data_IF_535144372620
#
_entry.id   IF_535144372620
#
_cell.length_a   1.000
_cell.length_b   1.000
_cell.length_c   1.000
_cell.angle_alpha   90.00
_cell.angle_beta   90.00
_cell.angle_gamma   90.00
#
_symmetry.space_group_name_H-M   'P 1'
#
loop_
_entity.id
_entity.type
_entity.pdbx_description
1 polymer ?
#
# COMPACT_ATOMS: atom_id res chain seq x y z
N UNK A 1 18.08 5.26 -20.85
CA UNK A 1 16.97 5.11 -19.65
C UNK A 1 16.37 3.87 -20.36
N UNK A 2 16.59 2.76 -19.50
CA UNK A 2 16.07 1.85 -19.09
C UNK A 2 13.67 1.60 -19.63
N UNK A 3 13.81 0.79 -20.85
CA UNK A 3 12.19 1.32 -20.87
C UNK A 3 11.69 0.08 -20.20
N UNK A 4 10.12 0.77 -19.07
CA UNK A 4 9.72 -0.31 -18.64
C UNK A 4 8.55 -0.92 -19.29
N UNK A 5 8.34 -2.33 -19.20
CA UNK A 5 7.39 -3.17 -18.91
C UNK A 5 5.73 -2.37 -18.94
N UNK A 6 5.24 -2.24 -19.96
CA UNK A 6 3.95 -1.68 -19.71
C UNK A 6 3.14 -2.85 -19.70
N UNK A 7 2.04 -3.26 -18.83
CA UNK A 7 0.87 -4.35 -18.78
C UNK A 7 -0.42 -3.18 -18.76
N UNK A 8 -1.10 -3.37 -19.78
CA UNK A 8 -2.45 -2.67 -19.12
C UNK A 8 -3.85 -3.76 -19.98
N UNK A 9 -4.89 -3.07 -20.21
CA UNK A 9 -6.43 -3.56 -21.01
C UNK A 9 -5.97 -3.15 -22.41
N UNK A 10 -6.37 -4.17 -23.14
CA UNK A 10 -6.10 -3.97 -24.79
C UNK A 10 -7.65 -3.04 -25.23
N UNK A 11 -8.15 -2.73 -24.84
CA UNK A 11 -9.14 -1.53 -24.87
C UNK A 11 -8.25 0.00 -24.92
N UNK A 12 -7.94 0.02 -26.46
CA UNK A 12 -6.65 0.95 -26.22
C UNK A 12 -7.29 2.49 -27.68
N UNK A 13 -8.97 2.35 -27.45
CA UNK A 13 -9.83 3.22 -28.01
C UNK A 13 -9.96 4.49 -26.76
N UNK A 14 -9.57 5.90 -26.89
CA UNK A 14 -9.34 7.19 -26.51
C UNK A 14 -10.55 6.98 -25.30
N UNK A 15 -11.49 6.81 -25.23
CA UNK A 15 -12.56 6.98 -24.51
C UNK A 15 -12.59 5.70 -23.48
N UNK A 16 -11.78 5.08 -23.87
CA UNK A 16 -11.71 3.75 -22.88
C UNK A 16 -10.53 3.51 -21.97
N UNK A 17 -9.02 3.77 -23.03
CA UNK A 17 -8.01 3.59 -22.21
C UNK A 17 -7.07 3.86 -21.24
N UNK A 18 -7.63 4.60 -20.31
CA UNK A 18 -7.68 5.45 -19.08
C UNK A 18 -8.73 4.51 -18.13
N UNK A 19 -9.80 3.72 -18.18
CA UNK A 19 -10.88 2.76 -17.86
C UNK A 19 -10.18 1.80 -16.99
N UNK A 20 -10.13 1.71 -15.30
CA UNK A 20 -10.02 1.23 -14.10
C UNK A 20 -11.09 -0.31 -14.98
N UNK A 21 -10.00 -1.21 -14.54
CA UNK A 21 -11.16 -2.79 -14.48
C UNK A 21 -10.96 -3.34 -15.65
N UNK A 22 -9.84 -3.24 -16.51
CA UNK A 22 -9.84 -3.47 -18.06
C UNK A 22 -9.29 -5.46 -17.71
N UNK A 23 -8.58 -5.41 -16.70
CA UNK A 23 -8.26 -6.94 -16.46
C UNK A 23 -8.03 -7.11 -15.25
N UNK A 24 -7.54 -8.47 -14.14
CA UNK A 24 -7.86 -8.81 -13.15
C UNK A 24 -6.65 -8.74 -12.38
N UNK A 25 -5.75 -9.22 -12.29
CA UNK A 25 -4.35 -8.78 -11.34
C UNK A 25 -2.51 -9.69 -12.18
N UNK A 26 -1.80 -8.73 -11.30
CA UNK A 26 -0.61 -10.24 -11.58
C UNK A 26 -1.02 -11.01 -9.84
N UNK A 27 -1.46 -12.21 -9.96
CA UNK A 27 -1.42 -12.78 -8.64
C UNK A 27 -0.01 -13.66 -8.73
N UNK A 28 0.71 -13.37 -6.85
CA UNK A 28 1.60 -14.05 -6.88
C UNK A 28 0.32 -15.98 -6.08
N UNK A 29 0.56 -16.75 -6.42
CA UNK A 29 -0.35 -17.23 -5.58
C UNK A 29 0.55 -17.67 -4.46
N UNK A 30 -0.56 -18.52 -3.03
CA UNK A 30 0.40 -19.67 -1.56
C UNK A 30 1.31 -19.61 -2.19
N UNK A 31 2.38 -19.73 -1.67
CA UNK A 31 3.80 -20.34 -1.60
C UNK A 31 4.92 -20.02 -2.46
N UNK A 32 4.20 -18.65 -3.45
CA UNK A 32 5.03 -18.24 -4.19
C UNK A 32 5.81 -17.67 -3.80
N UNK A 33 7.39 -17.61 -3.72
CA UNK A 33 8.67 -16.86 -3.56
C UNK A 33 10.13 -16.61 -4.11
N UNK A 34 10.56 -15.42 -3.77
CA UNK A 34 11.49 -14.98 -4.48
C UNK A 34 10.71 -14.70 -5.80
N UNK A 35 9.95 -13.97 -5.55
CA UNK A 35 9.47 -13.38 -7.42
C UNK A 35 10.18 -11.82 -6.75
N UNK A 36 10.69 -11.35 -8.44
CA UNK A 36 11.05 -10.07 -8.69
C UNK A 36 10.09 -9.34 -9.47
N UNK A 37 9.92 -8.53 -9.27
CA UNK A 37 9.72 -6.92 -10.18
C UNK A 37 9.82 -5.55 -10.65
N UNK A 38 10.26 -5.64 -11.89
CA UNK A 38 11.19 -4.14 -11.74
C UNK A 38 10.93 -3.69 -13.29
N UNK A 39 10.78 -2.22 -13.08
CA UNK A 39 10.96 -1.67 -14.44
C UNK A 39 9.42 -1.88 -15.01
N UNK A 40 8.41 -1.88 -14.23
CA UNK A 40 7.23 -2.49 -14.58
C UNK A 40 6.18 -1.27 -14.17
N UNK A 41 5.33 -0.80 -15.52
CA UNK A 41 3.82 0.05 -15.53
C UNK A 41 2.57 -0.89 -15.45
N UNK A 42 2.26 -0.87 -14.87
CA UNK A 42 0.81 -1.93 -14.54
C UNK A 42 -0.43 -0.80 -14.19
N UNK A 43 -1.19 -0.88 -15.21
CA UNK A 43 -2.40 0.01 -14.86
C UNK A 43 -3.57 -0.76 -15.56
N UNK A 44 -5.20 0.11 -15.19
CA UNK A 44 -6.13 -0.25 -15.81
C UNK A 44 -6.72 -1.55 -15.13
N UNK A 45 -5.93 -2.47 -14.00
CA UNK A 45 -6.30 -3.61 -13.62
C UNK A 45 -7.62 -3.23 -12.55
N UNK A 46 -8.32 -4.44 -12.18
CA UNK A 46 -9.10 -5.03 -10.91
C UNK A 46 -7.63 -4.38 -9.53
N UNK A 47 -6.91 -5.52 -9.21
CA UNK A 47 -6.14 -5.19 -8.45
C UNK A 47 -4.62 -5.32 -9.39
N UNK A 48 -3.65 -4.30 -8.96
CA UNK A 48 -2.85 -4.89 -9.74
C UNK A 48 -1.54 -5.36 -9.25
N UNK A 49 -1.21 -6.00 -8.23
CA UNK A 49 -0.54 -6.82 -7.82
C UNK A 49 -1.66 -7.95 -6.54
N UNK A 50 -1.33 -8.70 -6.58
CA UNK A 50 -1.76 -9.80 -5.25
C UNK A 50 -0.69 -10.36 -4.75
N UNK A 51 -0.30 -10.40 -3.69
CA UNK A 51 0.51 -11.65 -2.68
C UNK A 51 -0.50 -12.27 -1.95
N UNK A 52 -0.31 -13.57 -1.68
CA UNK A 52 -0.91 -14.49 -1.26
C UNK A 52 0.24 -15.03 -0.21
N UNK A 53 -0.59 -15.67 0.84
CA UNK A 53 1.00 -15.72 2.02
C UNK A 53 1.80 -16.95 1.36
N UNK A 54 2.85 -16.48 1.98
CA UNK A 54 4.01 -17.85 1.79
C UNK A 54 3.95 -18.23 3.85
N UNK A 55 3.59 -19.71 3.58
CA UNK A 55 3.78 -20.51 4.61
C UNK A 55 4.77 -19.85 5.31
N UNK A 56 5.09 -20.16 7.32
CA UNK A 56 5.19 -19.39 8.29
C UNK A 56 6.79 -19.12 7.86
N UNK A 57 7.52 -19.32 7.44
CA UNK A 57 8.89 -19.15 6.60
C UNK A 57 8.96 -17.39 6.10
N UNK A 58 9.11 -16.70 7.00
CA UNK A 58 9.45 -15.01 6.35
C UNK A 58 10.97 -14.76 5.87
N UNK A 59 11.74 -15.92 5.95
CA UNK A 59 13.44 -15.59 5.55
C UNK A 59 13.43 -14.95 4.41
N UNK A 60 12.37 -15.79 3.42
CA UNK A 60 12.92 -15.36 1.98
C UNK A 60 11.56 -14.59 1.35
N UNK A 61 11.28 -13.19 1.12
CA UNK A 61 10.51 -12.24 0.18
C UNK A 61 9.34 -13.17 -0.57
N UNK A 62 8.11 -12.76 -0.78
CA UNK A 62 6.97 -13.68 -1.53
C UNK A 62 7.57 -12.55 -3.23
N UNK A 63 7.85 -10.85 -3.06
CA UNK A 63 8.15 -10.25 -3.46
C UNK A 63 8.92 -9.57 -3.24
N UNK A 64 10.12 -8.70 -4.37
CA UNK A 64 10.90 -7.89 -4.32
C UNK A 64 10.20 -6.62 -5.37
N UNK A 65 10.16 -5.47 -5.41
CA UNK A 65 9.08 -4.88 -6.16
C UNK A 65 9.84 -3.60 -6.52
N UNK A 66 10.80 -3.09 -7.38
CA UNK A 66 11.25 -1.85 -8.07
C UNK A 66 10.87 -1.36 -9.03
N UNK A 67 11.00 0.20 -8.71
CA UNK A 67 11.36 0.96 -10.09
C UNK A 67 9.70 0.61 -10.79
N UNK A 68 8.61 0.21 -9.83
CA UNK A 68 7.34 0.24 -10.44
C UNK A 68 6.39 1.13 -10.09
N UNK A 69 5.19 1.34 -11.27
CA UNK A 69 4.18 2.00 -11.27
C UNK A 69 3.41 0.95 -10.76
N UNK A 70 1.95 1.48 -9.95
CA UNK A 70 0.73 0.43 -10.41
C UNK A 70 -0.36 1.47 -9.83
N UNK A 71 -0.86 2.16 -11.04
CA UNK A 71 -1.72 2.83 -11.57
C UNK A 71 -3.07 2.28 -12.02
N UNK A 72 -4.41 3.37 -11.13
CA UNK A 72 -5.72 3.45 -12.22
C UNK A 72 -6.28 2.16 -11.50
N UNK A 73 -6.21 1.38 -10.54
CA UNK A 73 -6.92 0.09 -10.08
C UNK A 73 -8.61 0.15 -9.62
N UNK A 74 -9.74 -0.53 -10.20
CA UNK A 74 -10.83 -0.43 -9.85
C UNK A 74 -10.56 -1.06 -8.48
N UNK A 75 -10.39 -1.65 -7.70
CA UNK A 75 -10.22 -1.87 -6.16
C UNK A 75 -8.87 -1.81 -5.63
N UNK A 76 -7.72 -2.80 -5.64
CA UNK A 76 -6.79 -2.39 -4.88
C UNK A 76 -4.94 -2.56 -5.91
N UNK A 77 -4.28 -1.01 -5.56
CA UNK A 77 -2.99 -1.57 -6.46
C UNK A 77 -1.92 -2.19 -5.93
N UNK A 78 -2.03 -2.70 -4.47
CA UNK A 78 -1.17 -3.38 -4.26
C UNK A 78 -1.79 -4.58 -2.90
N UNK A 79 -2.38 -5.84 -3.25
CA UNK A 79 -3.29 -6.47 -1.91
C UNK A 79 -1.86 -7.35 -1.50
N UNK A 80 -1.27 -7.25 -0.16
CA UNK A 80 -1.07 -8.15 0.77
C UNK A 80 -1.20 -8.97 1.37
N UNK A 81 -1.69 -10.36 1.80
CA UNK A 81 -2.20 -11.24 2.75
C UNK A 81 -0.98 -12.16 3.46
N UNK A 82 -0.76 -11.86 4.39
CA UNK A 82 0.36 -12.49 5.16
C UNK A 82 1.76 -12.59 4.22
N UNK A 83 2.10 -11.92 3.51
CA UNK A 83 2.90 -12.14 2.75
C UNK A 83 4.25 -11.23 3.30
N UNK A 84 5.78 -11.24 2.53
CA UNK A 84 7.12 -10.83 2.90
C UNK A 84 6.84 -9.90 1.92
N UNK A 85 7.04 -8.34 1.32
CA UNK A 85 7.26 -7.47 0.61
C UNK A 85 8.40 -6.54 0.83
N UNK A 86 9.13 -6.83 0.13
CA UNK A 86 10.40 -5.17 -0.03
C UNK A 86 10.03 -4.90 -1.16
N UNK A 87 9.59 -3.41 -0.80
CA UNK A 87 9.52 -2.17 -1.94
C UNK A 87 10.64 -0.78 -2.32
N UNK A 88 10.98 -0.56 -3.36
CA UNK A 88 11.97 0.77 -3.41
C UNK A 88 11.75 1.14 -4.91
N UNK A 89 11.43 2.28 -4.55
CA UNK A 89 11.28 3.52 -6.07
C UNK A 89 10.02 2.76 -5.93
N UNK A 90 8.92 2.81 -5.44
CA UNK A 90 7.60 2.06 -6.34
C UNK A 90 6.61 3.67 -6.17
N UNK A 91 5.79 3.49 -6.94
CA UNK A 91 4.40 4.47 -6.89
C UNK A 91 3.35 3.99 -7.06
N UNK A 92 2.73 3.81 -5.89
CA UNK A 92 1.09 3.00 -6.37
C UNK A 92 -0.21 4.64 -6.26
N UNK A 93 -0.97 4.31 -7.08
CA UNK A 93 -1.66 5.70 -7.28
C UNK A 93 -3.25 4.98 -7.52
N UNK A 94 -3.83 5.71 -7.62
CA UNK A 94 -5.63 5.82 -7.91
C UNK A 94 -5.92 4.37 -8.19
N UNK A 95 -6.56 4.21 -6.78
CA UNK A 95 -6.83 2.76 -6.42
C UNK A 95 -8.26 3.15 -5.89
N UNK A 96 -9.09 2.84 -6.12
CA UNK A 96 -10.64 3.02 -5.28
C UNK A 96 -10.91 2.67 -4.10
N UNK A 97 -10.15 1.23 -3.65
CA UNK A 97 -10.09 1.15 -1.80
C UNK A 97 -9.31 1.21 -0.99
N UNK A 98 -7.68 1.36 -2.16
CA UNK A 98 -6.28 1.73 -1.22
C UNK A 98 -5.39 1.25 -2.20
N UNK A 99 -3.80 2.00 -1.93
CA UNK A 99 -2.78 2.05 -2.83
C UNK A 99 -2.15 1.02 -2.71
N UNK A 100 -1.86 0.72 -1.08
CA UNK A 100 -1.49 -0.62 -0.29
C UNK A 100 -2.40 -0.77 0.62
N UNK A 101 -3.07 -2.34 0.89
CA UNK A 101 -3.42 -2.98 1.75
C UNK A 101 -3.22 -4.10 2.13
N UNK A 102 -3.14 -4.24 3.26
CA UNK A 102 -2.19 -5.52 4.21
C UNK A 102 -3.59 -6.31 4.99
N UNK A 103 -3.65 -7.32 4.60
CA UNK A 103 -4.11 -8.50 4.97
C UNK A 103 -3.91 -9.55 6.18
N UNK A 104 -4.56 -9.92 7.50
CA UNK A 104 -3.61 -11.28 7.86
C UNK A 104 -2.46 -11.09 8.22
N UNK A 105 -2.00 -9.82 8.35
CA UNK A 105 -0.12 -9.39 8.89
C UNK A 105 0.75 -9.87 8.06
N UNK A 106 1.96 -9.96 8.31
CA UNK A 106 3.33 -9.84 7.48
C UNK A 106 4.03 -9.21 7.86
N UNK A 107 5.03 -9.11 6.41
CA UNK A 107 6.85 -7.91 6.87
C UNK A 107 6.72 -7.75 5.31
N UNK A 108 6.63 -6.17 5.78
CA UNK A 108 6.82 -5.12 4.90
C UNK A 108 7.60 -3.82 4.67
N UNK A 109 8.46 -4.00 3.64
CA UNK A 109 9.87 -3.11 4.08
C UNK A 109 9.75 -2.27 2.90
N UNK A 110 8.99 -0.56 2.68
CA UNK A 110 9.03 0.26 1.53
C UNK A 110 10.28 1.64 1.88
N UNK A 111 10.99 1.54 0.48
CA UNK A 111 11.62 2.70 0.87
C UNK A 111 11.77 3.47 -0.65
N UNK A 112 11.99 4.90 -0.19
CA UNK A 112 11.96 5.93 -1.68
C UNK A 112 10.40 5.47 -2.55
N UNK A 113 9.37 5.11 -1.63
CA UNK A 113 8.13 5.41 -2.48
C UNK A 113 7.39 6.27 -2.33
N UNK A 114 5.84 6.15 -3.17
CA UNK A 114 4.87 7.47 -2.74
C UNK A 114 3.66 6.38 -3.51
N UNK A 115 2.68 6.42 -2.29
CA UNK A 115 1.15 5.88 -1.83
C UNK A 115 0.49 6.91 -2.04
N UNK A 116 0.19 6.83 -3.21
CA UNK A 116 -0.85 8.22 -3.51
C UNK A 116 -2.43 8.07 -4.11
N UNK A 117 -3.43 8.50 -3.60
CA UNK A 117 -4.65 7.97 -3.59
C UNK A 117 -5.25 9.18 -4.18
N UNK A 118 -5.63 9.66 -5.37
CA UNK A 118 -6.30 10.44 -6.04
C UNK A 118 -7.73 9.98 -6.60
N UNK A 119 -8.36 9.01 -6.36
CA UNK A 119 -9.31 8.08 -7.17
C UNK A 119 -10.53 9.18 -7.22
N UNK A 120 -10.96 9.44 -8.85
CA UNK A 120 -12.08 10.45 -8.95
C UNK A 120 -12.90 9.47 -9.97
N UNK A 121 -13.12 8.34 -10.65
CA UNK A 121 -13.61 7.49 -11.35
C UNK A 121 -15.30 7.27 -10.45
N UNK A 122 -15.04 7.55 -9.38
CA UNK A 122 -16.29 6.68 -8.50
C UNK A 122 -16.51 7.39 -6.98
N UNK A 123 -16.52 7.00 -6.21
CA UNK A 123 -16.66 7.17 -4.61
C UNK A 123 -15.49 5.97 -4.13
N UNK A 124 -14.31 7.05 -3.60
CA UNK A 124 -13.30 5.95 -3.35
C UNK A 124 -14.14 5.18 -1.68
N UNK A 125 -13.61 4.02 -1.65
CA UNK A 125 -13.78 3.27 -0.44
C UNK A 125 -12.96 3.50 1.14
N UNK A 126 -12.10 3.77 0.55
CA UNK A 126 -10.53 3.42 2.30
C UNK A 126 -9.53 4.62 1.79
N UNK A 127 -8.57 4.37 2.89
CA UNK A 127 -7.34 5.30 3.07
C UNK A 127 -6.37 4.51 1.84
N UNK A 128 -5.58 5.46 1.90
CA UNK A 128 -4.51 5.14 0.71
C UNK A 128 -3.24 3.83 1.82
N UNK A 129 -3.36 4.02 2.51
CA UNK A 129 -2.71 2.48 3.02
C UNK A 129 -3.22 1.95 4.49
N UNK A 130 -3.92 0.80 4.23
CA UNK A 130 -4.37 -0.07 4.72
C UNK A 130 -3.64 -0.86 5.21
N UNK A 131 -3.39 -1.01 7.00
CA UNK A 131 -2.48 -1.99 7.23
C UNK A 131 -2.99 -3.13 8.88
N UNK A 132 -3.47 -4.40 8.83
CA UNK A 132 -4.62 -5.10 9.38
C UNK A 132 -3.67 -6.46 9.52
N UNK A 133 -3.23 -6.76 10.66
CA UNK A 133 -3.48 -7.69 11.05
C UNK A 133 -4.56 -8.93 11.85
N UNK A 134 -6.00 -8.32 11.90
CA UNK A 134 -6.83 -9.12 12.01
C UNK A 134 -7.27 -10.38 10.82
N UNK A 135 -7.71 -11.25 11.48
CA UNK A 135 -7.60 -12.31 10.82
C UNK A 135 -9.34 -12.10 9.93
N UNK A 136 -9.50 -12.25 8.79
CA UNK A 136 -10.43 -12.38 7.98
C UNK A 136 -10.63 -13.19 7.67
N UNK A 137 -10.51 -14.90 7.90
CA UNK A 137 -11.00 -15.84 7.42
C UNK A 137 -11.26 -16.64 9.13
N UNK A 138 -12.45 -16.97 9.16
CA UNK A 138 -12.23 -17.93 10.15
C UNK A 138 -11.36 -19.72 10.46
N UNK A 139 -11.32 -19.89 9.05
CA UNK A 139 -10.16 -21.23 9.09
C UNK A 139 -8.94 -20.78 9.74
N UNK A 140 -8.51 -19.19 9.52
CA UNK A 140 -7.11 -19.08 10.20
C UNK A 140 -7.17 -18.49 11.87
N UNK A 141 -8.30 -18.50 12.73
CA UNK A 141 -8.29 -18.61 14.27
C UNK A 141 -7.50 -19.19 15.28
N UNK A 142 -6.57 -20.15 14.37
CA UNK A 142 -5.07 -20.45 15.69
C UNK A 142 -4.05 -19.78 14.51
N UNK A 143 -3.95 -19.11 13.80
CA UNK A 143 -2.71 -18.48 13.05
C UNK A 143 -2.22 -17.31 13.74
N UNK A 144 -1.05 -17.26 14.18
CA UNK A 144 -0.36 -16.41 14.88
C UNK A 144 -0.22 -15.42 13.55
N UNK A 145 -0.44 -13.97 13.53
CA UNK A 145 -0.69 -13.00 12.27
C UNK A 145 0.28 -11.63 12.90
N UNK A 146 1.26 -12.28 12.93
CA UNK A 146 2.65 -10.78 13.17
C UNK A 146 2.42 -9.96 12.06
N UNK A 147 2.21 -8.67 12.62
CA UNK A 147 2.70 -7.88 11.39
C UNK A 147 4.23 -7.20 11.90
N UNK A 148 4.77 -6.88 11.07
CA UNK A 148 6.31 -6.21 11.16
C UNK A 148 5.83 -4.77 9.56
N UNK A 149 5.55 -3.89 9.90
CA UNK A 149 5.73 -3.16 8.41
C UNK A 149 6.65 -1.54 8.76
N UNK A 150 7.76 -1.17 7.62
CA UNK A 150 8.66 -0.67 7.85
C UNK A 150 8.26 0.62 6.46
N UNK A 151 8.62 2.06 6.94
CA UNK A 151 8.41 3.08 5.36
C UNK A 151 9.29 4.13 5.97
N UNK A 152 10.52 4.03 4.85
CA UNK A 152 11.37 4.99 4.82
C UNK A 152 11.58 5.86 3.57
N UNK A 153 11.68 6.92 3.52
CA UNK A 153 11.48 8.12 2.75
C UNK A 153 10.51 8.00 2.15
N UNK A 154 9.14 7.64 2.66
CA UNK A 154 7.96 7.50 1.29
C UNK A 154 6.48 8.89 1.95
N UNK A 155 6.18 8.54 0.84
CA UNK A 155 4.50 9.74 0.52
C UNK A 155 3.68 8.77 1.01
N UNK A 156 2.75 9.07 1.73
CA UNK A 156 1.14 8.56 1.60
C UNK A 156 0.64 9.79 1.33
N UNK A 157 -0.16 9.75 0.69
CA UNK A 157 -1.04 10.86 0.79
C UNK A 157 -2.61 10.46 -0.08
N UNK A 158 -3.49 11.51 -0.44
CA UNK A 158 -4.40 11.00 -1.18
C UNK A 158 -5.94 12.35 -0.78
N UNK A 159 -6.62 12.34 -1.56
CA UNK A 159 -8.29 12.87 -1.20
C UNK A 159 -8.81 12.96 -0.22
N UNK A 160 -8.51 11.98 0.93
CA UNK A 160 -9.53 11.58 2.14
C UNK A 160 -8.60 12.69 3.02
N UNK A 161 -8.81 13.15 4.43
CA UNK A 161 -8.40 13.61 5.06
C UNK A 161 -7.36 12.81 6.22
N UNK A 162 -7.48 11.97 5.96
CA UNK A 162 -6.73 10.73 6.42
C UNK A 162 -6.49 9.76 5.90
N UNK A 163 -5.31 9.28 5.63
CA UNK A 163 -4.89 8.27 4.20
C UNK A 163 -4.03 7.44 4.99
N UNK A 164 -4.42 7.13 6.26
CA UNK A 164 -3.91 5.77 7.17
C UNK A 164 -4.81 5.20 7.65
N UNK A 165 -4.60 3.90 8.23
CA UNK A 165 -5.63 3.01 8.49
C UNK A 165 -4.69 1.70 8.95
N UNK A 166 -5.42 1.49 10.35
CA UNK A 166 -4.73 0.38 11.51
C UNK A 166 -5.78 -0.64 11.65
N UNK A 167 -5.97 -1.86 11.56
CA UNK A 167 -6.50 -2.97 12.56
C UNK A 167 -5.91 -3.48 13.37
N UNK A 168 -5.75 -3.74 14.96
CA UNK A 168 -4.91 -4.18 15.49
C UNK A 168 -5.24 -5.43 15.83
N UNK A 169 -5.17 -7.13 16.04
CA UNK A 169 -5.22 -7.79 16.74
C UNK A 169 -4.66 -7.71 18.42
N UNK A 170 -4.93 -8.02 19.21
CA UNK A 170 -4.64 -7.82 20.74
C UNK A 170 -3.79 -8.71 20.97
N UNK A 171 -3.86 -9.88 20.35
CA UNK A 171 -3.12 -11.01 20.81
C UNK A 171 -1.61 -11.19 20.10
N UNK A 172 -1.36 -10.85 18.83
CA UNK A 172 -0.31 -11.04 17.99
C UNK A 172 0.62 -9.43 17.86
N UNK A 173 1.95 -9.61 17.27
CA UNK A 173 2.60 -8.36 17.39
C UNK A 173 1.88 -7.70 16.60
N UNK A 174 2.00 -6.44 16.15
CA UNK A 174 1.73 -5.06 15.38
C UNK A 174 2.57 -4.17 15.62
N UNK A 175 3.76 -4.39 14.37
CA UNK A 175 5.09 -3.49 14.68
C UNK A 175 5.29 -2.58 13.14
N UNK A 176 5.28 -1.37 13.68
CA UNK A 176 5.79 -0.52 12.43
C UNK A 176 6.32 0.74 12.67
N UNK A 177 6.75 0.96 12.04
CA UNK A 177 7.80 2.44 11.60
C UNK A 177 7.91 3.04 10.24
N UNK A 178 7.51 4.32 10.45
CA UNK A 178 7.51 5.55 9.58
C UNK A 178 8.62 6.16 10.03
N UNK A 179 9.44 6.15 9.09
CA UNK A 179 10.63 7.12 9.03
C UNK A 179 11.19 8.09 8.02
N UNK A 180 11.47 9.43 8.05
CA UNK A 180 11.48 10.08 7.30
C UNK A 180 10.20 9.93 5.92
N UNK A 181 8.89 10.34 6.84
CA UNK A 181 7.78 9.95 5.84
C UNK A 181 7.14 11.35 5.96
N UNK A 182 6.24 11.37 4.29
CA UNK A 182 5.23 12.82 4.78
C UNK A 182 3.81 12.11 5.13
N UNK A 183 3.05 12.17 5.73
CA UNK A 183 2.04 11.45 6.06
C UNK A 183 0.57 12.23 5.96
N UNK A 184 -0.68 12.37 5.48
CA UNK A 184 -1.59 12.87 5.07
C UNK A 184 -2.44 12.33 6.04
N UNK A 185 -2.48 13.10 7.21
CA UNK A 185 -3.49 12.69 8.77
C UNK A 185 -3.70 14.28 9.34
N UNK A 186 -5.31 14.45 8.15
CA UNK A 186 -6.04 15.67 9.13
C UNK A 186 -7.03 15.35 10.22
N UNK A 187 -6.48 16.01 11.63
CA UNK A 187 -7.71 15.45 12.45
C UNK A 187 -6.75 14.44 14.05
N UNK A 188 -7.75 14.56 14.26
CA UNK A 188 -7.40 14.16 16.13
C UNK A 188 -7.42 12.52 16.01
N UNK A 189 -6.65 11.81 17.03
CA UNK A 189 -7.38 10.85 17.18
C UNK A 189 -7.00 9.89 19.05
N UNK A 190 -7.67 9.31 19.59
CA UNK A 190 -7.48 8.95 20.93
C UNK A 190 -6.64 7.21 20.69
N UNK A 191 -7.06 7.05 19.54
CA UNK A 191 -6.11 5.88 19.68
C UNK A 191 -4.57 5.71 19.40
N UNK A 192 -3.71 4.97 20.32
CA UNK A 192 -2.20 5.21 20.43
C UNK A 192 -1.75 4.95 19.18
N UNK A 193 -1.97 3.95 18.35
CA UNK A 193 -1.42 3.79 16.73
C UNK A 193 -1.29 5.18 16.04
N UNK A 194 -2.30 6.13 16.36
CA UNK A 194 -2.21 7.76 15.33
C UNK A 194 -1.09 8.62 16.61
N UNK A 195 -0.76 8.07 17.57
CA UNK A 195 0.57 9.36 18.15
C UNK A 195 1.47 9.86 17.13
N UNK A 196 1.27 10.33 16.51
CA UNK A 196 2.91 10.42 15.67
C UNK A 196 3.92 11.57 16.79
N UNK A 197 3.94 11.88 18.20
CA UNK A 197 4.56 11.61 18.76
C UNK A 197 5.44 10.96 19.21
N UNK A 198 5.15 9.82 19.47
CA UNK A 198 5.65 8.14 19.37
C UNK A 198 6.53 7.88 18.53
N UNK A 199 8.14 8.32 19.20
CA UNK A 199 9.05 8.49 17.97
C UNK A 199 9.66 6.88 17.92
N UNK A 200 9.19 6.03 18.44
CA UNK A 200 8.56 4.34 18.33
C UNK A 200 8.51 3.98 17.13
N UNK A 201 7.38 5.01 16.56
CA UNK A 201 6.43 4.37 15.51
C UNK A 201 6.61 5.52 14.25
N UNK A 202 6.86 6.34 15.23
CA UNK A 202 6.84 8.08 13.98
C UNK A 202 7.97 8.56 14.30
N UNK A 203 9.41 8.51 12.93
CA UNK A 203 10.38 8.96 13.49
C UNK A 203 10.74 10.33 12.21
N UNK A 204 10.91 11.41 12.91
CA UNK A 204 11.33 12.19 11.50
C UNK A 204 10.18 12.55 10.76
N UNK A 205 9.06 12.20 11.03
CA UNK A 205 7.63 12.28 9.77
C UNK A 205 7.56 14.21 9.91
N UNK A 206 6.78 14.35 8.70
CA UNK A 206 5.99 15.56 8.52
C UNK A 206 4.57 14.93 8.51
N UNK A 207 3.29 15.71 8.79
CA UNK A 207 2.50 15.43 8.72
C UNK A 207 1.69 16.23 7.78
N UNK A 208 0.83 15.79 6.77
CA UNK A 208 0.44 16.79 5.52
C UNK A 208 -0.97 16.41 6.18
N UNK A 209 -1.09 17.71 6.67
CA UNK A 209 -2.71 18.29 6.86
C UNK A 209 -3.45 19.03 5.90
N UNK A 210 -4.67 19.90 5.75
CA UNK A 210 -5.18 20.05 4.55
C UNK A 210 -5.09 21.91 4.48
N UNK A 211 -4.65 22.35 6.00
CA UNK A 211 -4.18 23.47 6.39
C UNK A 211 -2.67 23.70 5.13
N UNK A 212 -2.33 22.75 5.35
CA UNK A 212 -0.57 22.82 4.57
C UNK A 212 -0.84 23.28 2.51
N UNK A 213 -1.62 22.32 2.56
CA UNK A 213 -2.22 22.63 1.04
C UNK A 213 -2.86 24.56 0.48
N UNK A 214 -3.32 25.10 1.66
CA UNK A 214 -3.54 26.48 1.76
C UNK A 214 -2.77 27.57 1.86
N UNK A 215 -1.47 26.54 2.74
CA UNK A 215 0.03 27.92 2.85
C UNK A 215 0.67 28.23 1.31
N UNK A 216 -0.23 29.56 0.82
CA UNK A 216 0.69 29.71 -0.63
C UNK A 216 2.33 30.82 -0.32
N UNK A 217 2.61 30.57 0.98
CA UNK A 217 3.70 31.05 1.09
C UNK A 217 5.10 30.02 0.86
N UNK A 218 4.78 28.60 0.74
CA UNK A 218 5.56 27.73 0.39
C UNK A 218 6.00 27.67 -1.17
N UNK A 219 5.15 28.70 -2.01
CA UNK A 219 5.92 29.15 -3.41
C UNK A 219 6.47 30.14 -3.76
#
# INVERSE_FOLDING_TARGET
>A
LEEKVLIEGDRLEPALSETPGQWDAIWLRAGSKSNEINYLNSRNSTFGIICDSVSSDNSTPTLTLKNTELYNNSEVGLLANQSHIIAENVVIGNSRTASFKVINGGTYDFNHSTLANYWSESIRRGNTLQISNINSNEELESQVLNLTANFTNTIIDGNNSKEIYFEKNKNDTFDFLFQNCLIKYDGTSEDPLYDFTDTDNYLDIEENTTADYLDTSLN
#
